data_IF_179776931223
#
_entry.id   IF_179776931223
#
_cell.length_a   1.000
_cell.length_b   1.000
_cell.length_c   1.000
_cell.angle_alpha   90.00
_cell.angle_beta   90.00
_cell.angle_gamma   90.00
#
_symmetry.space_group_name_H-M   'P 1'
#
loop_
_entity.id
_entity.type
_entity.pdbx_description
1 polymer ?
#
# COMPACT_ATOMS: atom_id res chain seq x y z
N UNK A 1 16.00 -3.49 11.76
CA UNK A 1 14.60 -3.85 11.00
C UNK A 1 14.55 -3.00 9.76
N UNK A 2 14.32 -3.56 8.56
CA UNK A 2 14.32 -2.71 7.15
C UNK A 2 13.46 -3.38 6.05
N UNK A 3 13.01 -1.57 6.52
CA UNK A 3 11.40 -1.68 5.68
C UNK A 3 11.87 -0.67 4.22
N UNK A 4 11.22 -1.54 3.14
CA UNK A 4 11.03 -0.58 2.01
C UNK A 4 9.38 0.16 2.00
N UNK A 5 9.54 1.67 1.82
CA UNK A 5 8.08 2.05 1.76
C UNK A 5 8.04 2.86 0.06
N UNK A 6 6.71 2.64 -0.25
CA UNK A 6 6.52 2.99 -1.80
C UNK A 6 4.47 3.80 -1.81
N UNK A 7 4.25 4.52 -2.90
CA UNK A 7 3.06 4.84 -2.96
C UNK A 7 2.82 5.04 -4.70
N UNK A 8 1.67 5.31 -5.10
CA UNK A 8 1.37 5.75 -6.23
C UNK A 8 1.48 4.61 -7.43
N UNK A 9 1.42 3.67 -7.26
CA UNK A 9 1.21 2.25 -8.48
C UNK A 9 0.22 3.35 -9.42
N UNK A 10 -0.46 3.75 -9.19
CA UNK A 10 -1.46 4.07 -10.38
C UNK A 10 -1.94 3.09 -11.27
N UNK A 11 -2.34 1.68 -10.92
CA UNK A 11 -2.39 0.69 -12.11
C UNK A 11 -0.94 -0.04 -13.00
N UNK A 12 -0.29 0.87 -13.02
CA UNK A 12 0.88 0.27 -13.33
C UNK A 12 1.57 -1.02 -13.43
N UNK A 13 1.46 -2.25 -14.33
CA UNK A 13 1.79 -3.86 -13.79
C UNK A 13 3.70 -3.47 -14.11
N UNK A 14 3.98 -2.61 -14.65
CA UNK A 14 5.64 -3.08 -15.08
C UNK A 14 6.33 -2.19 -14.03
N UNK A 15 5.42 -1.15 -12.86
CA UNK A 15 6.32 -0.73 -12.00
C UNK A 15 5.68 -1.71 -10.84
N UNK A 16 4.83 -2.21 -10.88
CA UNK A 16 4.41 -3.20 -9.69
C UNK A 16 5.57 -4.52 -9.10
N UNK A 17 5.79 -4.77 -10.54
CA UNK A 17 6.26 -6.22 -11.06
C UNK A 17 8.02 -5.51 -10.30
N UNK A 18 8.54 -4.11 -11.22
CA UNK A 18 9.70 -4.10 -10.41
C UNK A 18 9.71 -3.75 -9.19
N UNK A 19 8.77 -2.98 -8.72
CA UNK A 19 8.90 -2.84 -7.57
C UNK A 19 9.11 -3.93 -6.27
N UNK A 20 8.28 -4.80 -6.87
CA UNK A 20 8.76 -6.46 -6.26
C UNK A 20 9.87 -7.13 -6.60
N UNK A 21 10.25 -6.91 -7.29
CA UNK A 21 11.80 -7.23 -7.28
C UNK A 21 13.14 -6.75 -6.89
N UNK A 22 12.67 -5.22 -6.84
CA UNK A 22 13.35 -4.37 -5.61
C UNK A 22 13.10 -4.82 -4.50
N UNK A 23 11.91 -5.09 -3.89
CA UNK A 23 11.90 -5.48 -2.61
C UNK A 23 12.65 -6.73 -2.49
N UNK A 24 12.24 -7.91 -2.63
CA UNK A 24 13.47 -9.13 -2.72
C UNK A 24 14.64 -8.70 -3.09
N UNK A 25 15.44 -8.10 -3.59
CA UNK A 25 16.60 -8.14 -4.03
C UNK A 25 17.10 -7.10 -2.18
N UNK A 26 16.43 -5.86 -2.11
CA UNK A 26 17.01 -5.08 -1.05
C UNK A 26 16.79 -6.14 0.05
N UNK A 27 16.35 -7.30 0.49
CA UNK A 27 16.14 -7.60 1.94
C UNK A 27 15.51 -7.58 3.33
N UNK A 28 15.00 -5.90 2.38
CA UNK A 28 13.47 -5.39 3.49
C UNK A 28 12.57 -6.81 3.93
N UNK A 29 12.16 -6.02 5.40
CA UNK A 29 11.42 -7.63 6.06
C UNK A 29 9.82 -7.14 5.31
N UNK A 30 9.65 -5.79 5.44
CA UNK A 30 8.28 -4.93 4.96
C UNK A 30 7.96 -4.35 3.72
N UNK A 31 7.75 -4.34 2.96
CA UNK A 31 7.19 -3.61 1.97
C UNK A 31 5.49 -3.03 2.90
N UNK A 32 5.70 -1.56 2.56
CA UNK A 32 4.77 -0.39 3.03
C UNK A 32 3.75 -0.11 1.97
N UNK A 33 2.79 0.36 1.47
CA UNK A 33 1.97 0.99 0.26
C UNK A 33 1.40 1.84 0.42
N UNK A 34 1.62 3.31 0.85
CA UNK A 34 0.94 3.95 0.93
C UNK A 34 -0.39 4.44 0.62
N UNK A 35 -1.13 4.43 -0.61
CA UNK A 35 -2.50 4.08 -1.16
C UNK A 35 -2.26 4.57 -3.12
N UNK A 36 -2.78 5.02 -3.01
CA UNK A 36 -3.36 4.70 -5.30
C UNK A 36 -2.68 3.75 -5.98
N UNK A 37 -3.16 2.42 -5.43
CA UNK A 37 -2.86 1.74 -6.28
C UNK A 37 -2.90 1.18 -7.54
N UNK A 38 -4.24 1.47 -7.60
CA UNK A 38 -5.27 0.79 -8.75
C UNK A 38 -6.20 2.19 -9.84
N UNK A 39 -6.04 3.35 -9.20
CA UNK A 39 -6.69 4.32 -9.98
C UNK A 39 -5.69 5.44 -9.90
N UNK A 40 -5.24 6.26 -11.25
CA UNK A 40 -4.06 7.15 -11.59
C UNK A 40 -4.68 8.65 -11.33
N UNK A 41 -5.84 8.98 -10.90
CA UNK A 41 -6.35 10.06 -10.28
C UNK A 41 -6.24 10.99 -11.33
N UNK A 42 -7.01 12.19 -11.16
CA UNK A 42 -7.41 13.05 -11.99
C UNK A 42 -5.88 14.24 -12.59
N UNK A 43 -4.84 14.08 -11.69
CA UNK A 43 -3.84 14.82 -12.23
C UNK A 43 -2.90 14.14 -13.31
N UNK A 44 -3.06 12.71 -13.31
CA UNK A 44 -2.04 12.25 -13.27
C UNK A 44 -2.32 11.43 -15.24
N UNK A 45 -1.38 11.37 -16.27
CA UNK A 45 -1.82 10.59 -17.27
C UNK A 45 -1.86 9.07 -17.15
N UNK A 46 -2.59 8.38 -18.09
CA UNK A 46 -3.31 7.24 -18.07
C UNK A 46 -1.58 6.73 -18.07
N UNK A 47 -0.97 5.34 -17.16
CA UNK A 47 0.09 4.54 -17.37
C UNK A 47 -0.10 3.93 -19.07
N UNK A 48 0.66 3.58 -20.11
CA UNK A 48 0.87 2.99 -20.84
C UNK A 48 0.50 1.63 -20.86
N UNK A 49 0.61 0.86 -19.69
CA UNK A 49 0.42 -0.24 -18.99
C UNK A 49 -0.39 -0.51 -17.92
N UNK A 50 -1.74 0.58 -18.36
CA UNK A 50 -2.57 0.49 -16.90
C UNK A 50 -3.28 -0.74 -16.83
N UNK A 51 -2.76 -1.87 -15.91
CA UNK A 51 -3.44 -2.92 -16.08
C UNK A 51 -4.47 -3.34 -14.05
N UNK A 52 -5.29 -2.33 -13.45
CA UNK A 52 -5.45 -2.36 -12.44
C UNK A 52 -5.69 -3.44 -11.86
N UNK A 53 -6.26 -4.48 -12.72
CA UNK A 53 -6.83 -6.01 -12.15
C UNK A 53 -5.66 -6.93 -11.44
N UNK A 54 -4.58 -6.84 -12.98
CA UNK A 54 -3.48 -7.35 -12.62
C UNK A 54 -2.29 -7.07 -11.74
N UNK A 55 -2.65 -6.05 -11.28
CA UNK A 55 -2.06 -4.92 -9.76
C UNK A 55 -2.04 -5.63 -8.84
N UNK A 56 -3.91 -5.79 -8.74
CA UNK A 56 -4.47 -6.18 -7.40
C UNK A 56 -4.22 -8.35 -7.46
N UNK A 57 -4.03 -8.59 -8.27
CA UNK A 57 -3.55 -10.26 -7.71
C UNK A 57 -1.81 -10.04 -7.90
N UNK A 58 -1.23 -9.17 -8.00
CA UNK A 58 0.25 -9.01 -8.10
C UNK A 58 0.30 -8.98 -6.70
N UNK A 59 -0.23 -8.21 -6.40
CA UNK A 59 -0.03 -7.63 -5.06
C UNK A 59 -0.52 -8.38 -3.80
N UNK A 60 -1.51 -9.79 -4.14
CA UNK A 60 -1.97 -10.03 -3.21
C UNK A 60 -1.27 -11.16 -3.45
N UNK A 61 -0.66 -11.77 -4.74
CA UNK A 61 -0.06 -12.96 -4.77
C UNK A 61 1.44 -12.70 -3.74
N UNK A 62 2.02 -11.55 -3.79
CA UNK A 62 3.04 -10.98 -3.18
C UNK A 62 2.99 -11.45 -1.92
N UNK A 63 1.94 -10.89 -1.38
CA UNK A 63 1.67 -11.30 0.44
C UNK A 63 2.22 -12.72 0.97
N UNK A 64 3.04 -12.41 2.14
CA UNK A 64 3.55 -13.24 2.89
C UNK A 64 3.08 -13.90 4.22
N UNK A 65 3.09 -14.74 4.52
CA UNK A 65 2.72 -14.92 6.00
C UNK A 65 3.35 -14.64 6.90
N UNK A 66 2.92 -13.66 7.91
CA UNK A 66 3.48 -12.34 8.81
C UNK A 66 4.88 -12.04 8.39
N UNK A 67 4.78 -11.44 7.19
CA UNK A 67 5.72 -10.10 6.15
C UNK A 67 4.36 -9.50 5.52
N UNK A 68 4.30 -8.19 5.94
CA UNK A 68 3.11 -7.51 5.11
C UNK A 68 4.18 -6.50 4.06
N UNK A 69 3.26 -6.50 2.72
CA UNK A 69 3.66 -6.22 1.58
C UNK A 69 2.02 -5.30 1.16
N UNK A 70 1.33 -5.88 2.14
CA UNK A 70 0.19 -4.59 1.92
C UNK A 70 0.31 -3.49 3.23
N UNK A 71 0.43 -2.30 3.48
CA UNK A 71 0.04 -1.72 4.66
C UNK A 71 -0.69 -0.49 4.21
N UNK A 72 -1.71 -0.45 4.11
CA UNK A 72 -2.52 1.02 3.42
C UNK A 72 -3.44 1.74 4.58
N UNK A 73 -3.01 2.41 5.30
CA UNK A 73 -3.58 3.00 6.52
C UNK A 73 -5.00 3.88 5.95
N UNK A 74 -5.37 3.08 4.58
CA UNK A 74 -6.58 4.07 4.08
C UNK A 74 -6.30 5.54 3.81
N UNK A 75 -7.46 6.80 4.02
CA UNK A 75 -7.30 7.86 3.82
C UNK A 75 -7.53 8.59 5.06
N UNK A 76 -7.21 10.07 5.23
CA UNK A 76 -7.10 10.95 6.05
C UNK A 76 -8.50 11.60 5.77
N UNK A 77 -8.52 11.95 4.59
CA UNK A 77 -9.88 12.58 4.68
C UNK A 77 -11.15 12.31 3.02
N UNK A 78 -10.76 10.86 2.80
CA UNK A 78 -11.59 10.55 1.68
C UNK A 78 -11.71 9.05 1.91
N UNK A 79 -11.87 8.03 3.14
CA UNK A 79 -12.18 7.12 3.15
C UNK A 79 -13.78 6.39 2.48
N UNK A 80 -13.04 5.45 1.72
CA UNK A 80 -14.02 4.46 1.32
C UNK A 80 -14.66 3.33 1.78
N UNK A 81 -15.69 2.70 1.67
CA UNK A 81 -16.43 1.77 2.36
C UNK A 81 -16.89 1.77 3.62
N UNK A 82 -16.91 3.11 4.21
CA UNK A 82 -17.77 3.45 5.32
C UNK A 82 -16.68 3.28 6.42
N UNK A 83 -15.63 3.34 6.38
CA UNK A 83 -14.58 3.08 7.23
C UNK A 83 -14.53 4.78 7.50
N UNK A 84 -14.03 4.79 8.74
CA UNK A 84 -13.68 6.19 9.36
C UNK A 84 -11.78 6.78 8.67
N UNK A 85 -12.01 7.89 8.96
CA UNK A 85 -10.65 8.88 8.13
C UNK A 85 -9.34 7.86 9.27
N UNK A 86 -8.57 7.79 8.80
CA UNK A 86 -7.36 7.12 9.61
C UNK A 86 -6.16 7.38 9.46
N UNK A 87 -5.21 7.29 9.79
CA UNK A 87 -3.37 6.88 9.48
C UNK A 87 -2.87 5.70 9.94
N UNK A 88 -1.61 5.48 9.48
CA UNK A 88 -0.97 4.01 10.30
C UNK A 88 0.50 4.52 11.40
N UNK A 89 0.64 4.19 12.10
CA UNK A 89 1.24 3.99 12.96
C UNK A 89 2.12 3.00 12.85
N UNK A 90 3.33 3.20 12.96
CA UNK A 90 4.90 2.10 13.38
C UNK A 90 5.12 2.27 15.11
N UNK A 91 4.25 1.24 15.96
CA UNK A 91 4.96 1.49 16.70
C UNK A 91 5.34 -0.26 17.55
N UNK A 92 6.59 -0.59 18.69
CA UNK A 92 6.94 -1.80 19.45
C UNK A 92 7.13 -2.54 18.31
N UNK A 93 7.87 -2.32 17.02
CA UNK A 93 7.86 -3.03 15.84
C UNK A 93 6.20 -3.73 15.27
N UNK A 94 4.75 -3.14 15.51
CA UNK A 94 4.07 -3.28 14.93
C UNK A 94 3.42 -2.35 13.92
N UNK A 95 2.22 -2.87 13.02
CA UNK A 95 1.86 -1.43 11.98
C UNK A 95 0.46 -1.17 12.37
N UNK A 96 0.12 -0.39 12.95
CA UNK A 96 -1.32 -0.25 13.64
C UNK A 96 -2.09 0.92 12.38
N UNK A 97 -3.10 0.80 11.87
CA UNK A 97 -4.04 1.55 11.32
C UNK A 97 -4.74 1.99 12.32
N UNK A 98 -5.08 3.74 12.96
CA UNK A 98 -5.18 4.23 13.90
C UNK A 98 -6.39 5.24 13.35
N UNK A 99 -7.71 5.76 13.92
CA UNK A 99 -8.88 6.15 14.01
C UNK A 99 -8.81 8.11 13.79
N UNK A 100 -8.16 8.71 12.99
CA UNK A 100 -7.65 10.38 12.53
C UNK A 100 -8.30 10.56 14.06
N UNK A 101 -9.69 10.88 14.47
CA UNK A 101 -10.66 11.03 15.15
C UNK A 101 -10.75 9.66 16.59
N UNK A 102 -10.16 10.23 17.34
CA UNK A 102 -10.73 9.74 18.81
C UNK A 102 -9.02 8.65 18.99
N UNK A 103 -8.73 8.71 17.82
CA UNK A 103 -7.00 7.39 18.17
C UNK A 103 -7.25 5.99 18.61
N UNK A 104 -8.14 5.78 17.99
CA UNK A 104 -8.58 4.27 18.46
C UNK A 104 -8.04 3.55 17.16
N UNK A 105 -7.16 2.40 17.90
CA UNK A 105 -6.71 1.35 16.85
C UNK A 105 -7.80 0.56 16.14
N UNK A 106 -7.71 0.48 14.86
CA UNK A 106 -9.02 -0.14 13.74
C UNK A 106 -8.26 -1.61 13.07
N UNK A 107 -7.60 -1.46 12.91
CA UNK A 107 -6.56 -2.65 12.30
C UNK A 107 -5.09 -2.95 12.98
#
# INVERSE_FOLDING_TARGET
MKLMIASDIHGSLAATRRLLAEFDLSGARWLLLLGDFLNHGPRNPLPEDYRPAEVAAALKEAEREGEHILFNPSSVSLPKGGYPASYGLLADGRLHVVALDGGETIA
#
